data_IF_029762392769
#
_entry.id   IF_029762392769
#
_cell.length_a   1.000
_cell.length_b   1.000
_cell.length_c   1.000
_cell.angle_alpha   90.00
_cell.angle_beta   90.00
_cell.angle_gamma   90.00
#
_symmetry.space_group_name_H-M   'P 1'
#
loop_
_entity.id
_entity.type
_entity.pdbx_description
1 polymer ?
#
# COMPACT_ATOMS: atom_id res chain seq x y z
N UNK A 1 -1.20 -20.61 1.03
CA UNK A 1 -0.05 -19.77 1.04
C UNK A 1 1.34 -19.49 0.28
N UNK A 2 0.28 -19.14 -1.03
CA UNK A 2 1.32 -18.76 -2.39
C UNK A 2 1.90 -17.33 -2.29
N UNK A 3 1.16 -16.60 -1.47
CA UNK A 3 1.80 -15.00 -1.32
C UNK A 3 2.98 -14.99 -0.92
N UNK A 4 2.95 -15.65 0.57
CA UNK A 4 4.20 -15.32 1.08
C UNK A 4 5.28 -16.66 0.87
N UNK A 5 4.74 -17.78 0.23
CA UNK A 5 6.29 -18.35 -0.45
C UNK A 5 6.41 -17.85 -1.78
N UNK A 6 5.75 -17.43 -2.73
CA UNK A 6 6.05 -17.28 -4.00
C UNK A 6 5.27 -16.68 -4.67
N UNK A 7 5.54 -14.93 -4.20
CA UNK A 7 4.98 -13.99 -4.36
C UNK A 7 5.25 -13.39 -6.38
N UNK A 8 6.18 -13.49 -6.65
CA UNK A 8 6.53 -13.36 -8.12
C UNK A 8 5.44 -14.28 -8.86
N UNK A 9 4.87 -14.88 -8.84
CA UNK A 9 4.01 -15.43 -9.60
C UNK A 9 2.51 -14.22 -9.50
N UNK A 10 2.70 -13.37 -9.06
CA UNK A 10 1.83 -12.65 -8.95
C UNK A 10 1.70 -11.16 -9.52
N UNK A 11 1.21 -10.74 -10.76
CA UNK A 11 1.15 -9.24 -11.02
C UNK A 11 -0.09 -8.68 -10.91
N UNK A 12 -1.42 -8.25 -10.87
CA UNK A 12 -2.07 -7.70 -10.32
C UNK A 12 -3.11 -8.65 -9.65
N UNK A 13 -3.56 -8.11 -8.71
CA UNK A 13 -4.60 -8.78 -7.89
C UNK A 13 -5.60 -7.97 -7.53
N UNK A 14 -6.95 -8.52 -7.91
CA UNK A 14 -8.59 -7.91 -8.02
C UNK A 14 -9.23 -8.84 -6.75
N UNK A 15 -9.68 -8.18 -5.71
CA UNK A 15 -10.15 -8.87 -4.58
C UNK A 15 -11.35 -8.06 -4.11
N UNK A 16 -11.84 -8.51 -3.31
CA UNK A 16 -13.54 -7.46 -2.30
C UNK A 16 -12.51 -7.45 -1.09
N UNK A 17 -13.30 -6.11 -0.82
CA UNK A 17 -12.68 -5.42 0.45
C UNK A 17 -12.05 -5.97 1.84
N UNK A 18 -12.62 -6.93 2.21
CA UNK A 18 -12.01 -7.34 3.36
C UNK A 18 -10.47 -8.63 3.13
N UNK A 19 -10.92 -8.74 1.36
CA UNK A 19 -9.78 -10.08 1.33
C UNK A 19 -8.19 -9.02 0.92
N UNK A 20 -8.80 -7.62 0.15
CA UNK A 20 -7.92 -6.77 -0.17
C UNK A 20 -6.78 -6.58 1.04
N UNK A 21 -7.72 -6.08 2.45
CA UNK A 21 -7.39 -5.76 3.34
C UNK A 21 -5.77 -6.54 4.11
N UNK A 22 -6.98 -7.69 4.11
CA UNK A 22 -5.64 -9.20 4.54
C UNK A 22 -4.10 -9.00 3.52
N UNK A 23 -4.85 -9.02 2.21
CA UNK A 23 -3.13 -9.07 1.06
C UNK A 23 -2.33 -8.06 1.69
N UNK A 24 -3.06 -6.68 1.53
CA UNK A 24 -2.08 -5.83 1.38
C UNK A 24 -1.64 -5.58 2.80
N UNK A 25 -2.16 -6.09 4.09
CA UNK A 25 -0.63 -5.94 5.32
C UNK A 25 0.25 -6.78 5.03
N UNK A 26 -0.09 -8.00 4.26
CA UNK A 26 0.64 -9.29 4.05
C UNK A 26 1.93 -9.21 3.03
N UNK A 27 1.63 -8.62 2.00
CA UNK A 27 2.15 -7.63 0.74
C UNK A 27 3.04 -6.44 1.79
N UNK A 28 2.49 -6.20 2.74
CA UNK A 28 3.39 -4.72 3.01
C UNK A 28 4.06 -5.42 4.12
N UNK A 29 3.77 -6.32 4.72
CA UNK A 29 5.14 -7.23 5.85
C UNK A 29 5.99 -7.84 4.61
N UNK A 30 5.84 -7.90 3.41
CA UNK A 30 6.98 -8.84 2.69
C UNK A 30 8.01 -7.71 1.92
N UNK A 31 7.33 -6.52 2.04
CA UNK A 31 8.23 -5.25 1.03
C UNK A 31 8.85 -4.70 2.34
N UNK A 32 8.79 -5.00 3.45
CA UNK A 32 9.55 -4.19 4.42
C UNK A 32 8.81 -3.31 5.23
N UNK A 33 6.89 -3.38 5.55
CA UNK A 33 6.18 -3.07 6.11
C UNK A 33 5.33 -1.78 5.89
N UNK A 34 4.42 -1.17 6.60
CA UNK A 34 3.48 -0.36 6.43
C UNK A 34 4.14 0.96 6.03
N UNK A 35 5.64 1.36 6.07
CA UNK A 35 5.94 2.76 6.06
C UNK A 35 6.40 2.91 4.40
N UNK A 36 6.41 1.75 3.87
CA UNK A 36 6.85 2.03 2.63
C UNK A 36 5.91 2.10 0.91
N UNK A 37 4.99 1.39 1.90
CA UNK A 37 3.99 0.89 0.70
C UNK A 37 2.86 2.08 0.68
N UNK A 38 2.93 2.65 -0.89
CA UNK A 38 1.57 3.51 -1.15
C UNK A 38 0.33 2.68 -1.66
N UNK A 39 -0.93 3.62 -1.43
CA UNK A 39 -1.71 3.31 -1.88
C UNK A 39 -2.57 4.41 -2.79
N UNK A 40 -3.57 4.08 -3.15
CA UNK A 40 -4.48 5.26 -3.99
C UNK A 40 -5.94 4.81 -3.95
N UNK A 41 -6.76 5.22 -3.66
CA UNK A 41 -8.88 5.01 -3.44
C UNK A 41 -9.01 5.87 -4.94
N UNK A 42 -9.06 5.44 -5.57
CA UNK A 42 -10.00 6.16 -6.93
C UNK A 42 -11.35 6.30 -7.05
N UNK A 43 -12.16 7.24 -7.14
CA UNK A 43 -13.03 7.85 -6.36
C UNK A 43 -13.67 8.36 -8.52
N UNK A 44 -15.17 8.21 -8.82
CA UNK A 44 -15.20 9.03 -10.08
C UNK A 44 -15.11 10.74 -10.22
N UNK A 45 -14.98 11.02 -9.01
CA UNK A 45 -14.64 12.79 -8.72
C UNK A 45 -13.37 13.10 -8.12
N UNK A 46 -12.68 12.48 -7.30
CA UNK A 46 -11.65 11.93 -6.84
C UNK A 46 -10.79 11.62 -6.63
N UNK A 47 -9.50 11.53 -6.12
CA UNK A 47 -8.43 10.71 -6.21
C UNK A 47 -7.69 10.68 -4.59
N UNK A 48 -7.85 9.81 -3.85
CA UNK A 48 -7.15 9.87 -2.48
C UNK A 48 -5.93 9.06 -2.32
N UNK A 49 -4.74 9.52 -2.11
CA UNK A 49 -3.66 9.17 -1.70
C UNK A 49 -3.37 8.90 -0.03
N UNK A 50 -3.61 7.53 -0.04
CA UNK A 50 -3.11 7.07 0.82
C UNK A 50 -2.35 5.81 1.29
N UNK A 51 -2.08 5.56 2.64
CA UNK A 51 -0.76 4.49 2.51
C UNK A 51 -1.73 3.21 2.29
N UNK A 52 -0.88 2.22 1.35
CA UNK A 52 -1.65 0.99 1.21
C UNK A 52 -1.95 -0.03 2.29
N UNK A 53 -1.11 -0.02 3.65
CA UNK A 53 -1.52 -0.94 4.33
C UNK A 53 -2.13 -0.49 5.98
N UNK A 54 -3.23 0.45 5.71
CA UNK A 54 -3.70 1.14 7.00
C UNK A 54 -4.26 0.54 8.45
N UNK A 55 -3.53 -0.17 8.97
CA UNK A 55 -3.44 -0.69 10.10
C UNK A 55 -2.81 0.29 11.02
N UNK A 56 -3.06 0.23 12.78
CA UNK A 56 -2.99 0.86 13.69
C UNK A 56 -1.04 1.00 13.72
N UNK A 57 0.01 0.06 13.10
CA UNK A 57 1.59 0.13 13.75
C UNK A 57 2.08 0.88 12.56
N UNK A 58 1.44 1.93 11.55
CA UNK A 58 1.38 3.01 10.72
C UNK A 58 2.18 4.21 11.44
N UNK A 59 1.23 4.44 12.88
CA UNK A 59 2.26 5.74 13.30
C UNK A 59 3.15 5.43 14.40
N UNK A 60 3.40 4.03 14.67
CA UNK A 60 4.76 3.78 15.46
C UNK A 60 6.55 4.02 15.07
N UNK A 61 5.93 4.02 13.10
CA UNK A 61 7.09 4.69 12.54
C UNK A 61 7.19 6.38 13.00
N UNK A 62 7.85 6.96 12.88
CA UNK A 62 7.77 8.33 13.47
C UNK A 62 7.96 9.47 12.11
N UNK A 63 7.69 10.91 11.70
CA UNK A 63 7.99 11.50 11.36
C UNK A 63 8.34 11.29 9.48
N UNK A 64 9.15 10.67 9.36
CA UNK A 64 10.40 10.11 8.63
C UNK A 64 9.76 9.46 7.49
N UNK A 65 8.81 8.07 7.89
CA UNK A 65 8.34 7.49 7.34
C UNK A 65 6.86 8.02 6.19
N UNK A 66 5.84 8.43 7.22
CA UNK A 66 5.01 9.18 6.18
C UNK A 66 5.26 10.20 4.98
N UNK A 67 6.46 10.63 5.11
CA UNK A 67 7.10 11.43 4.31
C UNK A 67 7.51 11.49 3.04
N UNK A 68 7.90 9.33 3.32
CA UNK A 68 8.34 8.83 2.36
C UNK A 68 7.39 8.13 1.21
N UNK A 69 6.28 7.27 2.27
CA UNK A 69 4.89 7.43 1.02
C UNK A 69 4.43 8.21 0.34
N UNK A 70 4.07 9.64 1.02
CA UNK A 70 3.53 10.40 0.61
C UNK A 70 4.54 10.52 -0.94
N UNK A 71 6.12 10.65 -0.74
CA UNK A 71 7.21 11.27 -1.92
C UNK A 71 6.57 10.28 -2.71
N UNK A 72 6.15 8.54 -2.54
CA UNK A 72 6.73 7.99 -3.68
C UNK A 72 5.05 8.13 -4.07
N UNK A 73 3.98 8.32 -3.71
CA UNK A 73 2.70 8.36 -3.96
C UNK A 73 2.47 9.72 -5.14
N UNK A 74 2.82 10.57 -4.92
CA UNK A 74 3.42 11.71 -5.85
C UNK A 74 4.47 11.73 -7.02
N UNK A 75 5.11 10.61 -6.74
CA UNK A 75 6.56 11.14 -7.77
C UNK A 75 5.99 10.07 -8.93
N UNK A 76 4.91 8.94 -8.53
CA UNK A 76 4.67 8.14 -9.67
C UNK A 76 3.77 8.56 -10.62
N UNK A 77 3.01 9.77 -10.12
CA UNK A 77 2.31 10.36 -10.80
C UNK A 77 2.08 11.66 -10.97
N UNK A 78 3.21 12.30 -11.61
CA UNK A 78 3.46 13.72 -12.13
C UNK A 78 2.23 14.44 -12.69
N UNK A 79 0.93 13.77 -13.30
CA UNK A 79 0.49 14.28 -14.51
C UNK A 79 -1.02 14.44 -13.75
N UNK A 80 -1.16 14.89 -12.86
CA UNK A 80 -2.43 15.54 -12.60
C UNK A 80 -2.07 16.68 -11.47
#
# INVERSE_FOLDING_TARGET
MQLVAHPEQFDVMVMPNLYGNIIDNLAAGLVGGAGVVAGRSIGSDAVIFEPGARHSYQQAFGRCAGILIRFISFRSYPSL
#
